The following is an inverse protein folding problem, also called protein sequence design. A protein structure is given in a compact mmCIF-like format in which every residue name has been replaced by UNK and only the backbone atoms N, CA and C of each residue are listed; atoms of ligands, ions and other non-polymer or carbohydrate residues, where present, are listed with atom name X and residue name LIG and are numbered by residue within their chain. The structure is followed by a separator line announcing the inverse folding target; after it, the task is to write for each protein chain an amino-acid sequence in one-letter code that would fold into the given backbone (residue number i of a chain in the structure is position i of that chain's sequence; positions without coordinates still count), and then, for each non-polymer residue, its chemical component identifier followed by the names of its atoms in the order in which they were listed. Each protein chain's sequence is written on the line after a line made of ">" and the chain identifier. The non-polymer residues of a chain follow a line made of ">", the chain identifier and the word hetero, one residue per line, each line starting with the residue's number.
data_IF_629781929329
#
_entry.id   IF_629781929329
#
_cell.length_a   1.000
_cell.length_b   1.000
_cell.length_c   1.000
_cell.angle_alpha   90.00
_cell.angle_beta   90.00
_cell.angle_gamma   90.00
#
_symmetry.space_group_name_H-M   'P 1'
#
loop_
_entity.id
_entity.type
_entity.pdbx_description
1 polymer ?
#
# COMPACT_ATOMS: atom_id res chain seq x y z
N UNK A 1 73.26 -18.44 51.24
CA UNK A 1 72.33 -18.14 51.93
C UNK A 1 71.35 -16.66 51.22
N UNK A 2 70.23 -16.99 51.58
CA UNK A 2 69.23 -16.20 50.72
C UNK A 2 68.91 -14.80 51.85
N UNK A 3 69.51 -13.41 51.75
CA UNK A 3 69.87 -12.91 52.78
C UNK A 3 68.28 -12.55 53.10
N UNK A 4 67.71 -12.49 54.51
CA UNK A 4 66.84 -11.93 54.99
C UNK A 4 65.73 -11.22 54.70
N UNK A 5 66.32 -10.02 54.54
CA UNK A 5 66.01 -8.61 53.78
C UNK A 5 65.61 -8.57 52.38
N UNK A 6 65.49 -9.40 51.54
CA UNK A 6 64.82 -10.26 49.72
C UNK A 6 63.78 -10.56 50.66
N UNK A 7 63.54 -11.39 51.54
CA UNK A 7 62.06 -12.00 51.74
C UNK A 7 61.55 -10.82 52.31
N UNK A 8 61.50 -10.11 53.16
CA UNK A 8 61.03 -9.03 53.62
C UNK A 8 60.45 -8.19 52.76
N UNK A 9 61.23 -7.53 51.56
CA UNK A 9 60.91 -6.74 50.53
C UNK A 9 59.96 -7.50 49.34
N UNK A 10 60.27 -8.64 49.31
CA UNK A 10 59.43 -9.55 48.59
C UNK A 10 57.87 -9.52 49.04
N UNK A 11 57.77 -9.74 50.28
CA UNK A 11 56.57 -10.18 50.98
C UNK A 11 55.68 -7.98 51.14
N UNK A 12 56.76 -7.59 51.18
CA UNK A 12 56.08 -6.17 51.61
C UNK A 12 55.20 -5.85 49.87
N UNK A 13 56.44 -6.02 48.63
CA UNK A 13 55.54 -6.29 47.82
C UNK A 13 54.57 -6.22 46.96
N UNK A 14 54.28 -7.67 47.77
CA UNK A 14 53.01 -8.12 47.21
C UNK A 14 52.04 -7.78 48.03
N UNK A 15 51.90 -7.34 49.77
CA UNK A 15 51.13 -6.91 49.81
C UNK A 15 50.45 -5.37 49.78
N UNK A 16 52.09 -4.78 49.13
CA UNK A 16 51.31 -3.13 48.47
C UNK A 16 50.85 -3.34 47.10
N UNK A 17 51.11 -4.02 45.98
CA UNK A 17 50.32 -4.86 44.84
C UNK A 17 48.82 -5.19 45.43
N UNK A 18 48.57 -6.00 46.10
CA UNK A 18 47.31 -6.52 46.66
C UNK A 18 46.47 -5.05 47.00
N UNK A 19 47.11 -4.53 47.96
CA UNK A 19 46.68 -3.02 48.48
C UNK A 19 46.05 -2.37 47.38
N UNK A 20 47.25 -1.85 46.29
CA UNK A 20 46.88 -1.23 45.20
C UNK A 20 45.69 -1.61 44.15
N UNK A 21 45.59 -3.10 44.14
CA UNK A 21 44.54 -4.31 43.35
C UNK A 21 43.46 -3.87 43.86
N UNK A 22 42.95 -4.27 45.56
CA UNK A 22 41.71 -3.41 45.95
C UNK A 22 41.09 -2.31 45.67
N UNK A 23 42.26 -1.73 45.91
CA UNK A 23 41.71 0.40 45.93
C UNK A 23 40.98 0.50 44.34
N UNK A 24 41.41 0.00 42.86
CA UNK A 24 41.59 -0.22 41.93
C UNK A 24 40.42 -0.85 41.73
N UNK A 25 40.07 -1.91 42.46
CA UNK A 25 39.12 -2.58 41.91
C UNK A 25 37.82 -1.96 42.61
N UNK A 26 37.82 -1.54 43.74
CA UNK A 26 36.65 -0.60 44.84
C UNK A 26 36.40 0.70 43.60
N UNK A 27 37.09 1.16 43.19
CA UNK A 27 37.25 2.48 42.54
C UNK A 27 36.30 2.07 41.07
N UNK A 28 36.88 1.04 40.13
CA UNK A 28 36.22 0.29 38.89
C UNK A 28 34.60 0.08 39.32
N UNK A 29 34.46 -0.62 40.31
CA UNK A 29 33.00 -1.68 40.88
C UNK A 29 32.23 -0.25 41.37
N UNK A 30 32.71 0.82 41.91
CA UNK A 30 31.95 1.89 42.66
C UNK A 30 31.67 2.98 41.98
N UNK A 31 31.43 2.81 40.25
CA UNK A 31 31.08 3.84 39.59
C UNK A 31 29.54 3.77 39.52
N UNK A 32 29.04 4.42 40.50
CA UNK A 32 27.25 4.51 40.57
C UNK A 32 26.66 5.67 39.48
N UNK A 33 28.09 6.28 38.17
CA UNK A 33 27.40 6.92 37.08
C UNK A 33 27.17 5.36 36.01
N UNK A 34 27.20 4.46 35.93
CA UNK A 34 26.73 3.59 35.11
C UNK A 34 25.56 3.10 35.59
N UNK A 35 25.47 2.74 37.19
CA UNK A 35 24.29 2.29 37.24
C UNK A 35 23.19 3.57 36.99
N UNK A 36 23.34 4.82 37.54
CA UNK A 36 22.35 5.68 37.26
C UNK A 36 22.15 6.00 36.06
N UNK A 37 23.24 5.88 34.87
CA UNK A 37 22.88 5.66 33.84
C UNK A 37 21.74 5.09 32.79
N UNK A 38 21.90 3.60 33.47
CA UNK A 38 21.12 2.34 33.30
C UNK A 38 19.43 3.05 34.09
N UNK A 39 19.57 3.46 35.16
CA UNK A 39 18.53 3.87 35.23
C UNK A 39 17.52 4.47 34.63
N UNK A 40 18.10 5.81 34.01
CA UNK A 40 17.80 7.02 33.19
C UNK A 40 17.56 6.19 31.87
N UNK A 41 17.98 5.39 31.26
CA UNK A 41 17.72 4.23 30.19
C UNK A 41 16.60 3.76 30.71
N UNK A 42 16.29 2.38 31.72
CA UNK A 42 15.03 1.99 31.84
C UNK A 42 13.94 3.35 32.30
N UNK A 43 13.85 4.22 32.69
CA UNK A 43 12.99 4.82 32.88
C UNK A 43 12.40 5.94 31.62
N UNK A 44 13.21 6.14 31.01
CA UNK A 44 12.75 6.74 29.74
C UNK A 44 12.32 5.19 28.56
N UNK A 45 12.65 4.52 28.93
CA UNK A 45 12.33 2.98 28.14
C UNK A 45 10.44 2.68 28.55
N UNK A 46 10.70 2.95 30.29
CA UNK A 46 9.62 2.24 30.45
C UNK A 46 8.40 3.14 30.27
N UNK A 47 8.41 4.76 30.03
CA UNK A 47 7.95 6.27 29.71
C UNK A 47 7.54 5.80 28.33
N UNK A 48 8.15 5.79 27.67
CA UNK A 48 8.14 5.46 25.78
C UNK A 48 7.04 4.12 25.66
N UNK A 49 7.16 3.54 26.29
CA UNK A 49 6.58 1.76 26.60
C UNK A 49 5.02 2.17 27.41
N UNK A 50 4.61 3.18 27.79
CA UNK A 50 3.16 3.77 28.28
C UNK A 50 2.58 4.21 27.54
N UNK A 51 3.74 5.33 26.32
CA UNK A 51 3.43 6.04 25.38
C UNK A 51 2.99 5.59 24.21
N UNK A 52 3.66 4.19 23.95
CA UNK A 52 3.25 3.72 22.79
C UNK A 52 1.82 2.75 22.94
N UNK A 53 1.69 2.32 24.28
CA UNK A 53 0.44 1.39 24.61
C UNK A 53 -0.72 2.19 24.15
N UNK A 54 -0.69 3.43 24.64
CA UNK A 54 -1.86 4.29 24.76
C UNK A 54 -2.01 4.87 23.77
N UNK A 55 -1.02 5.11 22.61
CA UNK A 55 -1.44 5.13 21.29
C UNK A 55 -2.01 4.03 20.84
N UNK A 56 -1.30 3.16 21.05
CA UNK A 56 -2.19 1.40 20.75
C UNK A 56 -3.25 1.39 21.28
N UNK A 57 -4.11 1.61 22.64
CA UNK A 57 -5.11 1.74 22.39
C UNK A 57 -5.43 2.09 21.63
N UNK A 58 -5.51 3.41 21.75
CA UNK A 58 -6.53 4.92 21.04
C UNK A 58 -6.69 4.37 19.67
N UNK A 59 -5.67 3.58 19.00
CA UNK A 59 -5.78 3.28 17.66
C UNK A 59 -6.98 2.46 17.08
N UNK A 60 -6.40 1.48 18.56
CA UNK A 60 -7.30 -0.04 18.59
C UNK A 60 -8.95 0.71 18.65
N UNK A 61 -9.14 1.53 19.32
CA UNK A 61 -10.58 2.34 19.89
C UNK A 61 -10.98 2.73 18.54
N UNK A 62 -10.30 3.54 17.68
CA UNK A 62 -10.65 4.18 16.31
C UNK A 62 -11.01 3.21 15.16
N UNK A 63 -10.18 2.31 15.06
CA UNK A 63 -10.57 0.69 14.86
C UNK A 63 -11.63 0.36 14.55
N UNK A 64 -12.05 0.03 15.79
CA UNK A 64 -13.20 -0.74 16.47
C UNK A 64 -14.37 0.58 16.20
N UNK A 65 -14.03 1.75 16.40
CA UNK A 65 -15.29 2.89 15.63
C UNK A 65 -15.40 2.42 14.32
N UNK A 66 -14.28 2.54 13.76
CA UNK A 66 -14.32 2.50 12.09
C UNK A 66 -15.53 1.27 11.48
N UNK A 67 -14.57 0.30 12.22
CA UNK A 67 -15.50 -0.92 11.87
C UNK A 67 -16.86 -1.26 12.31
N UNK A 68 -17.16 -0.73 13.14
CA UNK A 68 -18.60 -0.66 13.86
C UNK A 68 -19.47 0.49 12.90
N UNK A 69 -18.72 1.71 12.29
CA UNK A 69 -19.72 2.52 11.43
C UNK A 69 -19.73 2.36 10.02
N UNK A 70 -18.49 1.16 9.66
CA UNK A 70 -18.58 0.60 8.17
C UNK A 70 -19.72 -0.57 8.09
N UNK A 71 -19.68 -1.14 9.14
CA UNK A 71 -20.93 -2.76 9.45
C UNK A 71 -22.09 -1.74 8.87
N UNK A 72 -22.53 -0.84 10.00
CA UNK A 72 -23.54 0.09 9.60
C UNK A 72 -24.21 0.02 8.24
N UNK A 73 -22.80 1.15 7.63
CA UNK A 73 -22.99 1.34 5.97
C UNK A 73 -23.42 0.03 5.25
N UNK A 74 -22.87 -1.17 5.47
CA UNK A 74 -22.64 -1.99 4.61
C UNK A 74 -23.94 -2.86 5.16
N UNK A 75 -24.61 -3.05 6.72
CA UNK A 75 -26.27 -3.60 6.63
C UNK A 75 -27.22 -2.73 6.24
N UNK A 76 -26.91 -1.27 5.92
CA UNK A 76 -28.15 0.00 4.77
C UNK A 76 -27.65 -0.32 3.86
N UNK A 77 -26.38 -0.69 3.13
CA UNK A 77 -26.55 -0.88 1.90
C UNK A 77 -27.16 -2.34 1.22
N UNK A 78 -26.59 -3.19 2.16
CA UNK A 78 -27.46 -5.03 1.89
C UNK A 78 -29.01 -4.38 1.58
N UNK A 79 -29.49 -3.94 2.64
CA UNK A 79 -30.86 -3.89 3.18
C UNK A 79 -31.68 -2.92 2.24
N UNK A 80 -31.01 -1.69 1.82
CA UNK A 80 -31.91 -0.53 1.76
C UNK A 80 -31.64 -0.39 -0.06
N UNK A 81 -30.75 -0.72 -0.33
CA UNK A 81 -29.94 -0.07 -1.81
C UNK A 81 -30.75 -1.04 -2.89
N UNK A 82 -31.14 -2.36 -2.30
CA UNK A 82 -31.76 -3.39 -3.58
C UNK A 82 -33.44 -3.05 -3.80
N UNK A 83 -34.10 -2.05 -2.91
CA UNK A 83 -35.19 -1.36 -2.81
C UNK A 83 -35.25 -0.42 -3.45
N UNK A 84 -34.35 0.25 -3.29
CA UNK A 84 -34.13 1.52 -4.21
C UNK A 84 -33.73 1.40 -5.69
N UNK A 85 -32.97 0.43 -5.72
CA UNK A 85 -32.38 0.94 -7.23
C UNK A 85 -33.16 -0.30 -8.08
N UNK A 86 -33.74 -1.23 -7.32
CA UNK A 86 -34.56 -2.88 -8.35
C UNK A 86 -35.45 -1.86 -9.68
N UNK A 87 -34.46 -2.53 -10.44
CA UNK A 87 -35.33 -2.16 -11.71
C UNK A 87 -34.72 -0.97 -12.56
N UNK A 88 -34.51 0.20 -11.77
CA UNK A 88 -33.98 1.44 -12.23
C UNK A 88 -33.08 1.40 -13.47
N UNK A 89 -32.22 -0.01 -13.93
CA UNK A 89 -31.23 0.12 -14.76
C UNK A 89 -31.80 -1.02 -15.85
N UNK A 90 -33.13 -1.28 -15.95
CA UNK A 90 -33.58 -2.65 -16.63
C UNK A 90 -33.35 -2.11 -18.04
N UNK A 91 -32.63 -3.45 -18.78
CA UNK A 91 -31.94 -3.17 -20.20
C UNK A 91 -30.60 -2.31 -20.40
N UNK A 92 -30.38 -1.96 -19.75
CA UNK A 92 -29.04 -0.81 -19.84
C UNK A 92 -28.04 -2.08 -19.86
N UNK A 93 -26.86 -1.66 -21.05
CA UNK A 93 -25.84 -2.32 -20.89
C UNK A 93 -25.04 -1.35 -20.36
N UNK A 94 -23.83 -1.86 -19.64
CA UNK A 94 -23.34 -0.96 -18.82
C UNK A 94 -21.47 -1.17 -19.03
N UNK A 95 -20.54 -0.92 -19.08
CA UNK A 95 -19.36 -0.51 -19.40
C UNK A 95 -18.61 -0.17 -17.69
N UNK A 96 -17.82 -1.25 -17.08
CA UNK A 96 -17.19 -0.65 -16.00
C UNK A 96 -15.38 -0.71 -16.48
N UNK A 97 -15.06 1.02 -16.16
CA UNK A 97 -13.28 0.70 -16.27
C UNK A 97 -12.85 0.68 -14.73
N UNK A 98 -12.13 0.09 -14.19
CA UNK A 98 -11.47 0.05 -12.91
C UNK A 98 -9.87 1.05 -13.15
N UNK A 99 -9.24 1.90 -12.79
CA UNK A 99 -8.24 2.46 -13.07
C UNK A 99 -7.43 2.27 -11.22
N UNK A 100 -8.26 1.89 -10.29
CA UNK A 100 -8.14 1.18 -8.72
C UNK A 100 -7.62 -0.02 -8.77
N UNK A 101 -6.02 0.20 -8.90
CA UNK A 101 -5.94 -1.42 -8.62
C UNK A 101 -6.45 -1.97 -7.14
N UNK A 102 -6.86 -1.11 -6.60
CA UNK A 102 -7.15 -1.74 -5.05
C UNK A 102 -8.89 -1.82 -4.55
N UNK A 103 -9.55 -1.24 -5.22
CA UNK A 103 -11.12 -1.30 -5.20
C UNK A 103 -11.50 -2.68 -6.06
N UNK A 104 -11.90 -3.25 -5.16
CA UNK A 104 -13.14 -4.63 -5.55
C UNK A 104 -14.11 -3.92 -6.60
N UNK A 105 -14.32 -4.53 -7.73
CA UNK A 105 -15.59 -4.22 -8.61
C UNK A 105 -16.52 -4.83 -8.41
N UNK A 106 -16.54 -5.95 -7.54
CA UNK A 106 -17.63 -7.05 -7.24
C UNK A 106 -18.83 -6.45 -6.76
N UNK A 107 -18.86 -5.27 -5.37
CA UNK A 107 -19.79 -4.80 -5.23
C UNK A 107 -20.44 -3.95 -5.71
N UNK A 108 -20.06 -3.47 -6.69
CA UNK A 108 -20.61 -2.24 -7.60
C UNK A 108 -21.67 -3.32 -9.07
N UNK A 109 -20.90 -4.58 -9.32
CA UNK A 109 -21.27 -5.11 -10.30
C UNK A 109 -22.67 -5.74 -9.91
N UNK A 110 -22.44 -6.38 -8.33
CA UNK A 110 -23.72 -6.56 -7.79
C UNK A 110 -25.05 -5.25 -7.96
N UNK A 111 -24.51 -4.45 -7.30
CA UNK A 111 -25.32 -3.47 -7.28
C UNK A 111 -26.02 -2.90 -8.72
N UNK A 112 -25.14 -2.63 -9.81
CA UNK A 112 -25.55 -2.74 -11.09
C UNK A 112 -26.85 -4.14 -11.58
N UNK A 113 -26.24 -4.97 -11.37
CA UNK A 113 -26.91 -6.16 -11.28
C UNK A 113 -28.53 -6.33 -10.75
N UNK A 114 -28.27 -5.53 -9.39
CA UNK A 114 -29.55 -5.48 -8.66
C UNK A 114 -30.59 -4.21 -9.46
N UNK A 115 -30.02 -3.61 -10.04
CA UNK A 115 -31.25 -2.63 -10.62
C UNK A 115 -30.94 -2.54 -11.86
N UNK A 116 -30.71 -4.34 -12.53
CA UNK A 116 -31.43 -5.01 -13.51
C UNK A 116 -30.34 -3.93 -15.00
N UNK A 117 -29.70 -4.08 -14.53
CA UNK A 117 -28.25 -3.55 -15.66
C UNK A 117 -27.91 -4.89 -16.25
N UNK A 118 -27.23 -4.96 -17.31
CA UNK A 118 -26.57 -5.84 -17.66
C UNK A 118 -24.88 -5.14 -17.87
N UNK A 119 -24.23 -6.07 -17.11
CA UNK A 119 -22.78 -5.38 -17.07
C UNK A 119 -22.08 -6.33 -18.30
N UNK A 120 -21.81 -5.44 -19.40
CA UNK A 120 -21.44 -6.19 -20.27
C UNK A 120 -19.65 -6.07 -20.30
N UNK A 121 -18.83 -4.78 -20.17
CA UNK A 121 -17.70 -5.24 -20.18
C UNK A 121 -17.09 -4.33 -18.62
N UNK A 122 -15.88 -5.30 -18.67
CA UNK A 122 -15.60 -4.83 -16.84
C UNK A 122 -13.29 -4.69 -17.98
N UNK A 123 -12.92 -3.18 -17.58
CA UNK A 123 -11.82 -3.00 -18.33
C UNK A 123 -10.87 -2.44 -16.99
N UNK A 124 -9.94 -3.27 -16.71
CA UNK A 124 -8.89 -2.73 -15.31
C UNK A 124 -7.39 -1.90 -16.34
N UNK A 125 -7.34 -0.70 -16.36
CA UNK A 125 -6.22 -0.25 -16.74
C UNK A 125 -5.20 -0.02 -15.88
N UNK A 126 -4.17 0.01 -16.41
CA UNK A 126 -2.56 -0.20 -15.68
C UNK A 126 -2.28 1.02 -15.51
N UNK A 127 -2.34 1.78 -14.57
CA UNK A 127 -2.44 3.22 -13.97
C UNK A 127 -0.91 3.33 -13.85
N UNK A 128 -0.19 2.06 -13.58
CA UNK A 128 1.65 2.30 -13.39
C UNK A 128 2.29 2.30 -15.07
N UNK A 129 1.61 2.27 -16.03
CA UNK A 129 2.39 1.95 -17.46
C UNK A 129 2.76 2.84 -17.56
N UNK A 130 4.21 2.45 -17.60
CA UNK A 130 5.37 3.63 -18.42
C UNK A 130 5.43 4.39 -19.54
N UNK A 131 4.57 5.23 -19.92
CA UNK A 131 4.69 5.83 -21.09
C UNK A 131 6.02 6.64 -21.46
N UNK A 132 6.90 6.58 -20.39
CA UNK A 132 8.33 7.79 -20.73
C UNK A 132 8.78 7.09 -21.79
N UNK A 133 8.85 5.55 -21.64
CA UNK A 133 9.45 4.85 -22.79
C UNK A 133 9.81 5.34 -24.33
N UNK A 134 10.51 5.79 -24.97
CA UNK A 134 10.33 6.02 -26.51
C UNK A 134 10.01 5.08 -27.52
N UNK A 135 10.72 3.92 -27.01
CA UNK A 135 10.67 2.73 -27.50
C UNK A 135 8.91 2.13 -27.65
N UNK A 136 8.70 2.49 -26.36
CA UNK A 136 7.19 1.92 -26.00
C UNK A 136 6.06 2.83 -26.76
N UNK A 137 6.52 4.49 -26.72
CA UNK A 137 5.17 4.89 -27.57
C UNK A 137 5.38 4.64 -28.76
N UNK A 138 6.66 4.09 -29.75
CA UNK A 138 6.76 3.88 -31.17
C UNK A 138 5.58 2.64 -31.48
N UNK A 139 6.30 1.55 -30.44
CA UNK A 139 5.05 0.45 -30.99
C UNK A 139 3.58 0.57 -30.21
N UNK A 140 3.22 1.90 -29.60
CA UNK A 140 1.59 1.77 -29.11
C UNK A 140 1.74 3.16 -30.36
N UNK A 141 1.87 3.98 -31.31
CA UNK A 141 1.58 4.36 -32.59
C UNK A 141 1.59 3.26 -33.43
N UNK A 142 2.59 2.32 -33.66
CA UNK A 142 2.55 1.76 -34.93
C UNK A 142 1.67 0.19 -34.82
N UNK A 143 1.38 -0.04 -33.99
CA UNK A 143 0.37 -0.97 -33.40
C UNK A 143 -1.36 -0.15 -33.36
N UNK A 144 -1.79 0.78 -32.62
CA UNK A 144 -2.95 1.70 -32.26
C UNK A 144 -2.92 2.32 -33.65
N UNK A 145 -1.87 2.32 -34.59
CA UNK A 145 -1.99 3.15 -35.86
C UNK A 145 -3.04 4.82 -35.52
N UNK A 146 -2.71 5.64 -34.06
CA UNK A 146 -2.34 6.40 -34.07
C UNK A 146 -1.32 7.76 -34.27
N UNK A 147 -1.78 8.70 -34.50
CA UNK A 147 -0.93 9.56 -34.85
C UNK A 147 -0.19 10.34 -33.92
N UNK A 148 1.35 10.88 -34.08
CA UNK A 148 1.86 11.70 -33.45
C UNK A 148 1.80 12.46 -32.62
N UNK A 149 2.13 12.12 -31.27
CA UNK A 149 1.61 13.47 -30.02
C UNK A 149 2.87 14.34 -30.02
N UNK A 150 2.33 15.43 -29.43
CA UNK A 150 3.25 16.75 -29.61
C UNK A 150 4.05 17.00 -28.15
N UNK A 151 3.96 15.90 -27.19
CA UNK A 151 4.07 15.71 -25.33
C UNK A 151 3.57 14.44 -25.26
N UNK A 152 3.87 14.29 -23.86
CA UNK A 152 3.69 12.90 -23.24
C UNK A 152 2.35 13.09 -22.60
N UNK A 153 2.09 14.23 -22.35
CA UNK A 153 0.43 14.41 -21.80
C UNK A 153 -0.66 14.52 -22.94
N UNK A 154 -0.10 14.57 -24.11
CA UNK A 154 -1.34 15.17 -24.99
C UNK A 154 -0.96 12.91 -26.01
N UNK A 155 0.27 12.22 -25.48
CA UNK A 155 0.09 10.66 -26.09
C UNK A 155 -0.51 10.29 -25.27
N UNK A 156 -0.83 10.17 -23.92
CA UNK A 156 -1.26 9.68 -23.10
C UNK A 156 -2.94 9.90 -22.77
N UNK A 157 -3.49 10.87 -23.84
CA UNK A 157 -4.51 11.49 -23.82
C UNK A 157 -4.92 10.64 -25.13
N UNK A 158 -4.49 11.00 -26.18
CA UNK A 158 -5.01 9.90 -27.21
C UNK A 158 -5.19 8.75 -27.01
N UNK A 159 -4.42 7.98 -26.07
CA UNK A 159 -4.29 6.74 -25.40
C UNK A 159 -5.60 6.48 -24.91
N UNK A 160 -6.47 7.06 -23.64
CA UNK A 160 -7.21 7.31 -23.32
C UNK A 160 -8.45 7.53 -23.95
N UNK A 161 -8.38 8.40 -24.84
CA UNK A 161 -9.25 8.26 -26.37
C UNK A 161 -9.26 6.84 -26.96
N UNK A 162 -8.41 6.62 -27.51
CA UNK A 162 -8.43 5.63 -28.05
C UNK A 162 -8.82 4.04 -27.18
N UNK A 163 -8.97 3.99 -26.00
CA UNK A 163 -8.91 2.74 -25.25
C UNK A 163 -10.56 3.30 -25.26
N UNK A 164 -11.54 4.58 -24.76
CA UNK A 164 -12.52 5.16 -24.56
C UNK A 164 -13.54 4.65 -25.65
N UNK A 165 -12.75 4.95 -26.68
CA UNK A 165 -13.97 4.88 -28.19
C UNK A 165 -14.14 3.13 -27.75
N UNK A 166 -13.06 2.49 -27.99
CA UNK A 166 -12.97 0.97 -28.15
C UNK A 166 -13.95 0.29 -26.92
N UNK A 167 -14.05 1.13 -26.20
CA UNK A 167 -15.34 0.33 -24.84
C UNK A 167 -16.11 0.73 -25.56
N UNK A 168 -16.92 2.00 -25.70
CA UNK A 168 -18.25 2.24 -26.03
C UNK A 168 -18.34 1.58 -27.67
N UNK A 169 -17.60 1.42 -28.56
CA UNK A 169 -18.22 0.91 -30.08
C UNK A 169 -17.54 -0.32 -30.22
N UNK A 170 -16.68 -0.90 -29.29
CA UNK A 170 -16.19 -2.08 -29.94
C UNK A 170 -14.55 -1.76 -29.88
N UNK A 171 -13.43 -2.69 -29.64
CA UNK A 171 -11.97 -2.76 -30.59
C UNK A 171 -11.67 -4.14 -31.12
N UNK A 172 -11.02 -3.34 -31.93
CA UNK A 172 -10.35 -4.40 -33.16
C UNK A 172 -9.73 -5.20 -32.13
N UNK A 173 -9.85 -7.08 -32.34
CA UNK A 173 -10.07 -7.70 -31.63
C UNK A 173 -8.26 -8.19 -31.58
N UNK A 174 -7.67 -7.97 -32.15
CA UNK A 174 -6.05 -7.69 -32.82
C UNK A 174 -5.40 -6.59 -32.18
N UNK A 175 -5.97 -5.54 -31.99
CA UNK A 175 -5.48 -4.15 -31.25
C UNK A 175 -5.75 -4.45 -29.86
N UNK A 176 -7.04 -4.69 -29.11
CA UNK A 176 -6.98 -5.01 -27.63
C UNK A 176 -6.08 -6.40 -27.25
N UNK A 177 -6.14 -7.27 -27.55
CA UNK A 177 -5.10 -8.38 -27.73
C UNK A 177 -3.71 -8.02 -27.40
N UNK A 178 -3.38 -7.11 -28.41
CA UNK A 178 -1.64 -5.77 -27.92
C UNK A 178 -1.94 -5.56 -26.85
N UNK A 179 -3.28 -4.83 -26.62
CA UNK A 179 -2.93 -3.97 -25.20
C UNK A 179 -3.41 -4.60 -23.96
N UNK A 180 -3.15 -6.07 -24.33
CA UNK A 180 -3.39 -6.86 -23.02
C UNK A 180 -2.56 -7.51 -22.95
N UNK A 181 -1.52 -7.90 -24.07
CA UNK A 181 -0.44 -8.41 -23.70
C UNK A 181 0.98 -7.66 -23.81
N UNK A 182 0.89 -6.32 -23.49
CA UNK A 182 1.39 -4.99 -22.94
C UNK A 182 1.32 -4.88 -21.97
N UNK A 183 0.25 -5.60 -20.93
CA UNK A 183 -0.31 -5.14 -19.37
C UNK A 183 -0.75 -3.81 -19.91
N UNK A 184 -1.02 -3.03 -20.69
CA UNK A 184 -1.52 -1.47 -20.41
C UNK A 184 -3.20 -1.82 -20.06
N UNK A 185 -3.80 -3.06 -20.16
CA UNK A 185 -5.42 -3.10 -19.70
C UNK A 185 -5.25 -4.48 -19.81
N UNK A 186 -6.45 -4.69 -18.90
CA UNK A 186 -6.88 -6.06 -18.84
C UNK A 186 -8.36 -5.94 -18.91
N UNK A 187 -9.21 -6.47 -20.23
CA UNK A 187 -10.57 -6.96 -20.57
C UNK A 187 -11.19 -8.06 -20.41
N UNK A 188 -12.26 -8.06 -19.61
CA UNK A 188 -12.93 -9.21 -19.11
C UNK A 188 -14.87 -8.54 -20.34
N UNK A 189 -15.16 -9.86 -20.73
CA UNK A 189 -16.74 -9.29 -21.61
C UNK A 189 -16.48 -9.34 -22.71
N UNK A 190 -17.66 -8.93 -22.96
CA UNK A 190 -18.03 -8.66 -24.41
C UNK A 190 -17.30 -7.04 -25.25
N UNK A 191 -16.75 -7.74 -26.30
CA UNK A 191 -16.29 -6.51 -27.11
C UNK A 191 -17.62 -5.92 -28.10
N UNK A 192 -19.00 -6.34 -28.71
CA UNK A 192 -19.93 -5.92 -29.19
C UNK A 192 -20.81 -5.29 -29.05
N UNK A 193 -21.61 -5.88 -27.46
CA UNK A 193 -22.88 -5.04 -27.37
C UNK A 193 -22.76 -3.24 -27.12
N UNK A 194 -23.70 -2.42 -27.81
CA UNK A 194 -23.99 -1.01 -27.57
C UNK A 194 -23.88 -1.07 -25.71
N UNK A 195 -22.81 -0.09 -25.66
CA UNK A 195 -22.66 0.74 -24.07
C UNK A 195 -23.88 2.07 -23.75
N UNK A 196 -24.48 2.18 -23.02
CA UNK A 196 -25.61 2.27 -22.96
C UNK A 196 -24.60 3.47 -21.37
N UNK A 197 -24.04 3.36 -20.64
CA UNK A 197 -23.44 3.70 -19.48
C UNK A 197 -22.07 3.51 -18.96
N UNK A 198 -21.36 4.23 -19.31
CA UNK A 198 -19.72 3.83 -18.30
C UNK A 198 -19.40 4.03 -17.16
N UNK A 199 -19.20 3.20 -16.11
CA UNK A 199 -18.61 3.68 -14.95
C UNK A 199 -17.37 3.40 -14.60
N UNK A 200 -16.83 4.50 -14.23
CA UNK A 200 -15.38 4.78 -13.79
C UNK A 200 -15.19 5.20 -12.21
N UNK A 201 -14.64 3.44 -11.93
CA UNK A 201 -13.96 3.15 -10.83
C UNK A 201 -12.57 4.13 -10.55
N UNK A 202 -12.39 5.47 -10.27
CA UNK A 202 -11.34 5.78 -9.90
C UNK A 202 -10.79 6.28 -8.43
N UNK A 203 -9.91 6.55 -8.01
CA UNK A 203 -9.28 7.24 -6.44
C UNK A 203 -8.52 7.36 -5.77
N UNK A 204 -7.43 8.39 -5.55
CA UNK A 204 -6.79 8.76 -5.25
C UNK A 204 -6.24 7.73 -3.69
N UNK A 205 -4.69 7.35 -3.73
CA UNK A 205 -4.70 6.49 -2.42
C UNK A 205 -3.71 7.98 -1.41
#
# INVERSE_FOLDING_TARGET
>A
MVDFKFHIFSLVAIFLALGIGIVVGITLVGDDSLVHEQKIIIDRLEQDFKVLREESRETKKEIAAFKSSNNIYQEFAQTVLPALVKGRLEGKNIAIINTNHYASTDSLENSLRLAGARVVSLTKINTNFDFSSEKMRSILIANLEIGPAKNLNDFITTIAEYIGKGILFGFEPEKLAFLQEISLLQFTGNIWPAVDCVVILGGRH
#
